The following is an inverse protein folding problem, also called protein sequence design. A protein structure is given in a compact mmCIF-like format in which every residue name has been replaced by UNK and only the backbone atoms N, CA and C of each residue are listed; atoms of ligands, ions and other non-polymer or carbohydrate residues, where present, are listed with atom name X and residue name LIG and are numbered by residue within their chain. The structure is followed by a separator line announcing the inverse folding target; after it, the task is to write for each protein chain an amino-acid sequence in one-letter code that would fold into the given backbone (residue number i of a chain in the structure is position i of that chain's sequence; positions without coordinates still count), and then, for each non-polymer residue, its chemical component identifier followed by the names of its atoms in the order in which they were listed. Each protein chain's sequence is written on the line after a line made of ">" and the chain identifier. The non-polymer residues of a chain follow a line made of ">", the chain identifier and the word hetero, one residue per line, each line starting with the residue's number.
data_IF_928891197660
#
_entry.id   IF_928891197660
#
_cell.length_a   1.000
_cell.length_b   1.000
_cell.length_c   1.000
_cell.angle_alpha   90.00
_cell.angle_beta   90.00
_cell.angle_gamma   90.00
#
_symmetry.space_group_name_H-M   'P 1'
#
loop_
_entity.id
_entity.type
_entity.pdbx_description
1 polymer ?
#
# COMPACT_ATOMS: atom_id res chain seq x y z
N UNK A 1 -5.88 11.83 -25.46
CA UNK A 1 -6.09 12.97 -24.13
C UNK A 1 -5.20 12.02 -22.88
N UNK A 2 -4.49 12.60 -21.79
CA UNK A 2 -4.04 11.43 -20.68
C UNK A 2 -5.43 12.20 -20.00
N UNK A 3 -5.69 10.81 -20.04
CA UNK A 3 -6.91 10.87 -19.14
C UNK A 3 -6.73 10.56 -17.46
N UNK A 4 -7.03 11.83 -16.84
CA UNK A 4 -6.32 11.83 -15.02
C UNK A 4 -7.19 11.53 -14.64
N UNK A 5 -6.82 10.15 -13.70
CA UNK A 5 -7.36 9.13 -12.53
C UNK A 5 -8.01 10.29 -11.62
N UNK A 6 -9.24 10.22 -11.19
CA UNK A 6 -9.54 11.34 -9.85
C UNK A 6 -11.08 10.23 -9.06
N UNK A 7 -10.58 10.20 -7.72
CA UNK A 7 -11.39 9.77 -7.04
C UNK A 7 -11.98 10.25 -5.48
N UNK A 8 -13.14 11.05 -5.90
CA UNK A 8 -13.21 12.06 -4.36
C UNK A 8 -14.16 11.13 -3.59
N UNK A 9 -14.43 9.80 -3.69
CA UNK A 9 -15.19 8.82 -2.60
C UNK A 9 -17.32 9.02 -1.98
N UNK A 10 -17.66 10.11 -2.61
CA UNK A 10 -18.50 10.70 -3.45
C UNK A 10 -19.59 9.14 -3.24
N UNK A 11 -19.21 9.22 -4.36
CA UNK A 11 -20.05 7.26 -4.83
C UNK A 11 -19.94 6.48 -4.48
N UNK A 12 -19.31 6.43 -3.03
CA UNK A 12 -18.48 4.83 -2.48
C UNK A 12 -17.00 5.15 -3.06
N UNK A 13 -16.13 4.13 -2.51
CA UNK A 13 -14.94 3.73 -2.36
C UNK A 13 -14.28 3.25 -3.93
N UNK A 14 -15.13 3.34 -4.79
CA UNK A 14 -14.41 3.39 -5.87
C UNK A 14 -13.26 2.30 -6.40
N UNK A 15 -13.64 0.93 -5.47
CA UNK A 15 -12.78 -0.17 -5.74
C UNK A 15 -11.26 -0.27 -4.82
N UNK A 16 -11.21 0.95 -4.21
CA UNK A 16 -10.37 1.26 -2.82
C UNK A 16 -10.73 0.29 -1.64
N UNK A 17 -9.93 -0.30 -1.30
CA UNK A 17 -10.33 -1.84 0.00
C UNK A 17 -8.61 -1.02 1.43
N UNK A 18 -9.51 -1.71 2.76
CA UNK A 18 -8.45 -1.69 3.71
C UNK A 18 -8.13 -3.44 3.82
N UNK A 19 -6.91 -3.32 4.95
CA UNK A 19 -6.41 -4.94 5.48
C UNK A 19 -6.56 -4.60 6.16
N UNK A 20 -7.39 -5.19 7.27
CA UNK A 20 -7.29 -5.37 8.88
C UNK A 20 -6.67 -6.56 9.23
N UNK A 21 -5.77 -7.62 8.64
CA UNK A 21 -4.47 -8.42 9.08
C UNK A 21 -4.88 -9.52 8.37
N UNK A 22 -3.41 -10.83 8.49
CA UNK A 22 -3.90 -11.80 7.43
C UNK A 22 -5.23 -12.09 7.28
N UNK A 23 -5.49 -12.52 5.44
CA UNK A 23 -6.69 -13.06 5.10
C UNK A 23 -7.86 -12.40 5.49
N UNK A 24 -7.71 -11.08 6.06
CA UNK A 24 -8.74 -10.19 5.96
C UNK A 24 -9.01 -8.38 5.24
N UNK A 25 -8.96 -8.53 4.01
CA UNK A 25 -9.59 -7.33 3.41
C UNK A 25 -10.82 -6.88 4.49
N UNK A 26 -11.11 -5.97 3.59
CA UNK A 26 -12.29 -5.52 3.97
C UNK A 26 -12.94 -4.26 3.47
N UNK A 27 -14.13 -3.59 3.43
CA UNK A 27 -14.51 -2.37 2.53
C UNK A 27 -13.98 -1.41 3.45
N UNK A 28 -13.73 -0.25 2.59
CA UNK A 28 -13.22 1.08 3.28
C UNK A 28 -14.27 1.68 4.18
N UNK A 29 -14.55 2.20 5.33
CA UNK A 29 -15.61 3.05 5.89
C UNK A 29 -15.16 4.41 5.42
N UNK A 30 -16.28 4.77 5.20
CA UNK A 30 -16.97 6.68 4.93
C UNK A 30 -17.38 7.25 5.96
N UNK A 31 -16.35 8.47 5.72
CA UNK A 31 -16.54 9.40 6.95
C UNK A 31 -16.61 10.53 6.36
N UNK A 32 -18.06 11.39 6.19
CA UNK A 32 -18.08 13.13 6.01
C UNK A 32 -17.51 12.66 4.34
N UNK A 33 -17.62 11.41 3.31
CA UNK A 33 -17.29 11.87 2.24
C UNK A 33 -15.72 10.66 1.74
N UNK A 34 -15.24 10.92 3.21
CA UNK A 34 -13.97 10.39 3.43
C UNK A 34 -13.47 8.71 3.39
N UNK A 35 -12.44 8.40 2.84
CA UNK A 35 -11.93 6.82 3.49
C UNK A 35 -11.59 7.19 4.61
N UNK A 36 -11.53 6.27 5.54
CA UNK A 36 -11.19 6.43 7.30
C UNK A 36 -10.22 4.55 6.90
N UNK A 37 -9.13 5.15 7.75
CA UNK A 37 -8.13 3.46 7.98
C UNK A 37 -8.35 3.82 9.83
N UNK A 38 -7.73 3.54 10.59
CA UNK A 38 -7.96 3.29 11.97
C UNK A 38 -6.96 1.88 12.38
N UNK A 39 -6.04 2.23 13.48
CA UNK A 39 -5.44 1.24 13.99
C UNK A 39 -6.85 1.12 15.52
N UNK A 40 -5.68 -0.55 16.03
CA UNK A 40 -5.01 -1.50 15.52
C UNK A 40 -5.09 -1.60 13.56
N UNK A 41 -3.81 -1.28 12.97
CA UNK A 41 -3.92 -2.31 11.76
C UNK A 41 -2.96 -3.60 11.70
N UNK A 42 -3.52 -4.19 10.79
CA UNK A 42 -2.83 -5.57 10.81
C UNK A 42 -1.78 -5.35 10.44
N UNK A 43 -0.43 -6.50 10.59
CA UNK A 43 0.86 -6.65 10.34
C UNK A 43 0.97 -7.15 9.16
N UNK A 44 1.69 -6.47 7.68
CA UNK A 44 1.83 -7.53 6.67
C UNK A 44 2.84 -8.02 6.61
N UNK A 45 3.59 -9.36 6.58
CA UNK A 45 4.73 -10.02 7.06
C UNK A 45 5.34 -10.43 5.77
N UNK A 46 4.83 -10.26 4.89
CA UNK A 46 4.99 -10.86 3.40
C UNK A 46 6.57 -10.69 2.43
N UNK A 47 6.88 -9.38 3.46
CA UNK A 47 8.52 -8.90 2.93
C UNK A 47 8.94 -8.92 4.37
N UNK A 48 9.13 -9.20 5.00
CA UNK A 48 9.84 -9.60 6.49
C UNK A 48 11.31 -10.42 6.29
N UNK A 49 11.85 -9.61 6.80
CA UNK A 49 13.62 -9.87 6.53
C UNK A 49 13.54 -11.12 6.40
N UNK A 50 14.82 -11.86 5.47
CA UNK A 50 15.21 -10.94 4.85
C UNK A 50 15.11 -9.79 3.74
N UNK A 51 13.72 -9.42 3.44
CA UNK A 51 13.02 -8.92 2.67
C UNK A 51 13.33 -7.62 3.36
N UNK A 52 12.52 -6.53 2.88
CA UNK A 52 12.68 -4.81 3.53
C UNK A 52 11.44 -4.21 4.29
N UNK A 53 10.68 -5.55 5.19
CA UNK A 53 10.02 -5.20 6.61
C UNK A 53 8.71 -5.54 6.32
N UNK A 54 8.25 -4.92 7.54
CA UNK A 54 6.76 -5.56 7.49
C UNK A 54 6.27 -4.09 7.15
N UNK A 55 4.79 -4.16 7.13
CA UNK A 55 3.61 -3.10 6.63
C UNK A 55 2.37 -2.92 6.88
N UNK A 56 2.13 -1.75 7.52
CA UNK A 56 0.54 -1.44 7.50
C UNK A 56 -0.43 -1.03 6.46
N UNK A 57 -1.36 -2.37 5.85
CA UNK A 57 -1.55 -1.09 4.40
C UNK A 57 -3.18 -0.50 4.95
N UNK A 58 -3.07 0.70 4.34
CA UNK A 58 -4.33 1.63 5.13
C UNK A 58 -5.52 1.07 3.91
N UNK A 59 -4.75 1.74 2.37
CA UNK A 59 -5.60 1.81 1.42
C UNK A 59 -5.16 1.12 0.22
N UNK A 60 -5.26 0.22 -0.37
CA UNK A 60 -5.28 -0.74 -1.55
C UNK A 60 -6.51 -0.05 -2.62
N UNK A 61 -5.33 0.15 -3.81
CA UNK A 61 -6.48 -0.08 -4.99
C UNK A 61 -5.94 -0.92 -5.86
N UNK A 62 -6.54 -1.87 -6.59
CA UNK A 62 -5.62 -2.79 -7.53
C UNK A 62 -5.85 -2.10 -8.96
N UNK A 63 -4.69 -2.02 -9.60
CA UNK A 63 -4.88 -1.45 -11.13
C UNK A 63 -4.68 -1.74 -12.01
N UNK A 64 -4.95 -3.40 -12.00
CA UNK A 64 -5.56 -4.43 -12.99
C UNK A 64 -6.77 -5.19 -12.89
N UNK A 65 -7.10 -6.22 -14.06
CA UNK A 65 -8.39 -7.15 -13.17
C UNK A 65 -7.55 -8.13 -12.89
N UNK A 66 -7.81 -8.70 -11.74
CA UNK A 66 -7.28 -10.09 -11.21
C UNK A 66 -8.02 -11.09 -11.74
N UNK A 67 -6.82 -12.44 -11.94
CA UNK A 67 -7.94 -13.60 -12.72
C UNK A 67 -8.56 -14.20 -11.84
N UNK A 68 -8.06 -14.10 -10.49
CA UNK A 68 -8.45 -15.35 -9.79
C UNK A 68 -8.46 -14.46 -8.02
N UNK A 69 -9.12 -13.60 -7.88
CA UNK A 69 -8.91 -12.62 -6.43
C UNK A 69 -9.29 -13.37 -5.35
N UNK A 70 -10.29 -14.72 -5.43
CA UNK A 70 -10.53 -15.28 -4.24
C UNK A 70 -12.43 -14.50 -3.89
N UNK A 71 -12.80 -15.72 -2.88
CA UNK A 71 -14.15 -14.83 -2.15
C UNK A 71 -14.33 -13.49 -1.44
N UNK A 72 -13.02 -13.47 -0.80
CA UNK A 72 -13.01 -12.27 -0.08
C UNK A 72 -12.14 -11.11 -0.64
N UNK A 73 -11.86 -10.77 -1.70
CA UNK A 73 -11.36 -9.72 -2.54
C UNK A 73 -12.08 -9.47 -3.62
N UNK A 74 -12.85 -10.63 -4.23
CA UNK A 74 -13.98 -10.07 -5.02
C UNK A 74 -14.94 -9.27 -5.25
N UNK A 75 -15.46 -9.16 -3.90
CA UNK A 75 -16.83 -8.72 -4.20
C UNK A 75 -16.37 -7.00 -3.29
N UNK A 76 -14.70 -6.48 -2.97
CA UNK A 76 -14.23 -5.61 -2.28
C UNK A 76 -13.79 -5.17 -3.77
N UNK A 77 -13.20 -5.65 -4.86
CA UNK A 77 -12.78 -5.12 -6.03
C UNK A 77 -14.06 -4.62 -7.39
N UNK A 78 -15.22 -5.63 -6.95
CA UNK A 78 -16.40 -4.74 -7.51
C UNK A 78 -16.59 -3.31 -7.76
N UNK A 79 -16.56 -2.97 -8.94
CA UNK A 79 -16.49 -1.51 -8.74
C UNK A 79 -15.65 -0.28 -8.94
N UNK A 80 -14.26 -1.06 -9.37
CA UNK A 80 -13.33 -0.14 -9.27
C UNK A 80 -13.19 0.53 -10.40
N UNK A 81 -13.20 2.14 -10.40
CA UNK A 81 -13.43 3.01 -11.34
C UNK A 81 -12.00 3.00 -11.98
N UNK A 82 -11.09 2.91 -11.56
CA UNK A 82 -9.20 3.17 -12.08
C UNK A 82 -9.54 1.80 -13.59
N UNK A 83 -9.53 0.68 -12.98
CA UNK A 83 -10.07 -0.51 -14.12
C UNK A 83 -10.91 -0.38 -14.93
N UNK A 84 -12.45 -0.14 -14.16
CA UNK A 84 -13.34 0.60 -14.91
C UNK A 84 -13.23 1.32 -16.77
N UNK A 85 -12.40 2.38 -15.77
CA UNK A 85 -11.68 3.52 -16.55
C UNK A 85 -10.79 3.68 -17.39
N UNK A 86 -10.49 2.04 -17.33
CA UNK A 86 -8.96 1.92 -18.27
C UNK A 86 -7.94 3.03 -18.33
N UNK A 87 -7.77 3.44 -17.04
CA UNK A 87 -6.31 4.37 -16.87
C UNK A 87 -5.60 3.41 -16.80
N UNK A 88 -4.41 3.73 -17.56
CA UNK A 88 -3.11 3.27 -17.57
C UNK A 88 -2.32 2.87 -16.68
N UNK A 89 -1.66 1.62 -16.48
CA UNK A 89 -0.75 0.87 -15.27
C UNK A 89 0.54 1.46 -15.61
N UNK A 90 1.21 1.94 -16.65
CA UNK A 90 2.13 2.52 -16.98
C UNK A 90 2.20 3.99 -15.79
N UNK A 91 2.79 4.01 -15.00
CA UNK A 91 2.68 4.92 -13.94
C UNK A 91 4.18 5.44 -13.74
N UNK A 92 5.16 5.27 -14.74
CA UNK A 92 6.45 6.03 -14.92
C UNK A 92 6.10 7.41 -15.08
N UNK A 93 6.61 8.43 -14.64
CA UNK A 93 6.72 9.79 -13.82
C UNK A 93 5.66 10.16 -13.80
N UNK A 94 4.50 9.38 -13.72
CA UNK A 94 3.23 9.80 -13.11
C UNK A 94 3.23 10.41 -11.70
N UNK A 95 1.78 11.88 -11.61
CA UNK A 95 1.96 12.21 -10.55
C UNK A 95 0.82 11.96 -9.73
N UNK A 96 0.97 11.09 -8.52
CA UNK A 96 0.18 10.85 -7.23
C UNK A 96 -0.09 11.76 -6.56
N UNK A 97 -1.88 12.41 -6.62
CA UNK A 97 -2.11 13.63 -5.15
C UNK A 97 -2.83 12.82 -4.22
N UNK A 98 -2.16 13.18 -3.20
CA UNK A 98 -3.41 12.81 -1.90
C UNK A 98 -4.20 13.65 -1.18
N UNK A 99 -5.58 14.01 -1.16
CA UNK A 99 -5.98 15.01 0.39
C UNK A 99 -6.16 14.34 1.63
N UNK A 100 -5.52 14.38 2.55
CA UNK A 100 -5.50 13.42 3.67
C UNK A 100 -5.50 14.40 5.05
N UNK A 101 -5.85 13.64 5.64
CA UNK A 101 -5.89 14.36 7.24
C UNK A 101 -6.00 13.16 7.74
N UNK A 102 -5.28 13.09 9.27
CA UNK A 102 -5.39 12.30 10.28
C UNK A 102 -4.77 12.95 11.63
N UNK A 103 -4.76 12.02 12.59
CA UNK A 103 -3.71 12.08 14.17
C UNK A 103 -3.61 10.46 14.14
N UNK A 104 -1.93 10.42 13.98
CA UNK A 104 -0.95 9.57 14.01
C UNK A 104 0.32 9.37 14.75
N UNK A 105 0.15 8.56 16.08
CA UNK A 105 1.63 8.44 16.32
C UNK A 105 2.37 7.38 15.57
N UNK A 106 3.47 8.01 14.46
CA UNK A 106 3.82 7.38 13.27
C UNK A 106 4.63 5.96 14.10
N UNK A 107 5.26 5.98 15.42
CA UNK A 107 6.21 5.02 16.03
C UNK A 107 7.48 5.35 15.42
N UNK A 108 7.95 5.86 14.45
CA UNK A 108 9.17 6.15 13.66
C UNK A 108 8.67 5.13 12.00
N UNK A 109 7.60 5.23 11.55
CA UNK A 109 7.32 4.88 10.41
C UNK A 109 6.73 6.48 9.66
N UNK A 110 6.71 6.26 8.45
CA UNK A 110 5.97 6.78 7.29
C UNK A 110 4.94 6.46 6.69
N UNK A 111 3.72 7.29 6.52
CA UNK A 111 2.90 6.77 5.19
C UNK A 111 3.56 7.44 3.76
N UNK A 112 3.59 5.96 2.60
CA UNK A 112 4.31 6.21 1.55
C UNK A 112 3.42 5.33 0.50
N UNK A 113 3.85 5.71 -0.31
CA UNK A 113 2.99 4.76 -1.75
C UNK A 113 4.10 3.43 -2.06
N UNK A 114 3.38 2.80 -2.40
CA UNK A 114 3.72 1.48 -2.58
C UNK A 114 3.06 1.23 -3.77
N UNK A 115 3.74 0.19 -4.82
CA UNK A 115 3.50 0.07 -5.87
C UNK A 115 3.90 -1.78 -6.21
N UNK A 116 2.48 -2.33 -6.98
CA UNK A 116 2.99 -4.05 -7.33
C UNK A 116 2.80 -4.28 -8.70
N UNK A 117 3.77 -5.22 -9.07
CA UNK A 117 4.03 -5.76 -10.48
C UNK A 117 3.87 -7.21 -10.54
N UNK A 118 3.37 -7.62 -11.11
CA UNK A 118 3.76 -8.96 -11.78
C UNK A 118 4.64 -9.44 -13.00
N UNK A 119 5.95 -9.23 -12.62
CA UNK A 119 7.30 -9.65 -13.37
C UNK A 119 7.71 -11.03 -13.72
N UNK A 120 7.60 -11.71 -14.55
CA UNK A 120 7.73 -12.74 -15.12
C UNK A 120 6.62 -13.77 -14.16
N UNK A 121 7.35 -15.01 -12.71
CA UNK A 121 6.49 -15.76 -12.18
C UNK A 121 6.50 -14.48 -10.88
N UNK A 122 6.93 -13.60 -10.46
CA UNK A 122 6.89 -12.87 -9.24
C UNK A 122 6.46 -11.63 -9.29
N UNK A 123 5.78 -11.49 -8.10
CA UNK A 123 5.08 -10.25 -7.54
C UNK A 123 6.47 -9.29 -6.83
N UNK A 124 6.70 -8.35 -7.70
CA UNK A 124 7.87 -7.49 -7.04
C UNK A 124 7.15 -6.74 -6.32
N UNK A 125 7.65 -5.67 -5.16
CA UNK A 125 6.87 -4.95 -4.33
C UNK A 125 7.73 -4.17 -3.92
N UNK A 126 7.73 -2.88 -4.43
CA UNK A 126 8.15 -1.24 -4.17
C UNK A 126 7.26 -0.29 -3.11
N UNK A 127 8.21 0.70 -2.18
CA UNK A 127 7.98 1.55 -1.51
C UNK A 127 8.58 2.43 -1.78
N UNK A 128 8.06 4.22 -2.00
CA UNK A 128 8.24 5.35 -2.36
C UNK A 128 8.74 6.16 -1.05
N UNK A 129 10.23 5.57 -0.56
CA UNK A 129 10.69 6.06 0.64
C UNK A 129 11.27 7.44 0.52
N UNK A 130 11.54 7.81 -0.48
CA UNK A 130 12.55 9.02 -0.77
C UNK A 130 11.09 10.30 -0.63
N UNK A 131 9.87 10.15 -0.47
CA UNK A 131 8.90 10.97 -0.77
C UNK A 131 7.60 10.51 -0.31
N UNK A 132 7.83 10.53 1.31
CA UNK A 132 6.86 10.20 2.36
C UNK A 132 5.63 11.65 2.17
N UNK A 133 4.19 10.68 2.77
CA UNK A 133 3.22 11.59 2.72
C UNK A 133 3.48 12.20 4.66
N UNK A 134 3.35 13.55 4.72
CA UNK A 134 2.80 14.19 6.14
C UNK A 134 1.29 13.56 6.45
N UNK A 135 1.17 13.32 8.04
CA UNK A 135 -0.30 13.05 8.13
C UNK A 135 -0.35 14.37 9.07
N UNK A 136 -1.02 15.50 8.59
CA UNK A 136 -1.65 16.65 9.68
C UNK A 136 -3.00 15.86 9.83
N UNK A 137 -3.41 17.32 11.24
CA UNK A 137 -4.46 17.24 12.10
C UNK A 137 -5.61 17.67 10.86
N UNK A 138 -4.89 19.08 10.39
CA UNK A 138 -5.76 19.54 9.14
C UNK A 138 -5.73 19.14 7.72
N UNK A 139 -6.80 19.05 6.93
CA UNK A 139 -6.50 18.77 5.33
C UNK A 139 -5.35 19.64 4.76
N UNK A 140 -4.52 18.37 4.43
CA UNK A 140 -3.30 18.85 3.41
C UNK A 140 -3.50 17.87 2.09
N UNK A 141 -2.69 18.45 0.72
CA UNK A 141 -3.15 17.83 -0.20
C UNK A 141 -1.40 18.09 -0.46
N UNK A 142 -1.04 16.51 -1.02
CA UNK A 142 0.30 16.06 -1.24
C UNK A 142 0.22 15.31 -2.24
N UNK A 143 1.48 16.00 -3.35
CA UNK A 143 1.85 15.09 -4.40
C UNK A 143 3.04 14.70 -4.34
N UNK A 144 3.28 12.97 -4.67
CA UNK A 144 4.65 12.19 -5.19
C UNK A 144 4.80 12.43 -6.88
N UNK A 145 6.04 11.97 -6.86
CA UNK A 145 6.09 11.70 -8.31
C UNK A 145 7.06 10.15 -8.20
N UNK A 146 6.22 9.41 -9.33
CA UNK A 146 6.41 8.10 -9.29
C UNK A 146 7.74 7.82 -10.68
N UNK A 147 9.16 8.16 -9.91
CA UNK A 147 10.30 8.59 -11.12
C UNK A 147 10.74 6.89 -10.85
N UNK A 148 11.61 6.73 -12.36
CA UNK A 148 12.48 5.27 -12.10
C UNK A 148 13.72 5.70 -11.45
N UNK A 149 14.05 6.76 -10.65
CA UNK A 149 15.03 7.01 -9.61
C UNK A 149 15.17 5.80 -8.76
N UNK A 150 16.41 4.67 -8.64
CA UNK A 150 15.94 3.60 -7.30
C UNK A 150 16.49 4.10 -6.26
N UNK A 151 16.91 5.22 -6.24
CA UNK A 151 17.46 5.86 -4.66
C UNK A 151 16.15 6.50 -4.43
N UNK A 152 15.15 6.75 -4.37
CA UNK A 152 14.03 7.09 -4.16
C UNK A 152 12.84 5.94 -4.00
N UNK A 153 13.37 4.88 -4.07
CA UNK A 153 12.63 3.63 -3.75
C UNK A 153 13.33 2.66 -3.10
N UNK A 154 12.37 1.83 -2.06
CA UNK A 154 13.07 0.36 -1.47
C UNK A 154 12.29 -0.72 -1.87
N UNK A 155 13.31 -1.73 -2.79
CA UNK A 155 12.55 -2.65 -3.10
C UNK A 155 12.87 -4.16 -2.21
N UNK A 156 10.84 -4.42 -1.79
CA UNK A 156 10.96 -4.64 -0.65
C UNK A 156 11.25 -6.71 -0.47
N UNK A 157 11.48 -6.88 -1.64
CA UNK A 157 11.80 -8.21 -1.87
C UNK A 157 10.98 -9.31 -1.50
N UNK A 158 11.66 -10.30 -0.48
CA UNK A 158 10.76 -11.74 -0.10
C UNK A 158 11.24 -11.68 1.40
N UNK A 159 10.25 -12.18 2.49
CA UNK A 159 9.96 -12.65 3.36
C UNK A 159 11.11 -14.24 2.96
N UNK A 160 11.78 -14.89 3.83
CA UNK A 160 12.44 -16.63 3.57
C UNK A 160 11.25 -17.24 2.80
N UNK A 161 10.24 -17.67 3.27
CA UNK A 161 9.35 -18.73 3.00
C UNK A 161 8.23 -18.21 1.96
N UNK A 162 8.65 -16.85 1.49
CA UNK A 162 7.61 -16.23 0.43
C UNK A 162 8.41 -16.23 -1.10
N UNK A 163 9.60 -16.34 -0.85
CA UNK A 163 10.59 -16.44 -2.33
C UNK A 163 10.04 -16.85 -3.60
N UNK A 164 9.33 -18.08 -3.35
CA UNK A 164 8.41 -18.60 -4.74
C UNK A 164 7.27 -17.48 -5.28
N UNK A 165 6.56 -16.20 -4.54
CA UNK A 165 6.00 -15.54 -4.81
C UNK A 165 6.52 -13.93 -5.21
N UNK A 166 7.35 -14.07 -3.99
CA UNK A 166 7.68 -12.24 -4.05
C UNK A 166 9.26 -12.32 -4.53
N UNK A 167 9.97 -11.91 -5.16
CA UNK A 167 11.19 -11.30 -5.68
C UNK A 167 11.75 -9.74 -5.62
N UNK A 168 12.77 -9.38 -6.21
CA UNK A 168 13.57 -8.76 -6.39
C UNK A 168 13.61 -8.32 -7.81
N UNK A 169 13.34 -6.90 -8.15
CA UNK A 169 13.73 -6.53 -9.40
C UNK A 169 13.68 -5.00 -9.61
N UNK A 170 13.93 -4.18 -10.47
CA UNK A 170 14.19 -2.66 -11.14
C UNK A 170 12.73 -2.20 -10.93
N UNK A 171 12.65 -0.90 -9.89
CA UNK A 171 11.68 -0.31 -10.26
C UNK A 171 10.94 0.35 -11.61
N UNK A 172 11.98 0.99 -12.40
CA UNK A 172 11.55 0.88 -14.02
C UNK A 172 10.22 0.79 -14.55
N UNK A 173 10.78 -1.40 -14.34
CA UNK A 173 9.37 -2.27 -14.58
C UNK A 173 8.35 -2.50 -14.14
N UNK A 174 8.71 -2.52 -12.96
CA UNK A 174 7.88 -2.11 -11.59
C UNK A 174 6.61 -0.92 -12.51
N UNK A 175 7.20 -0.15 -12.48
CA UNK A 175 6.09 1.65 -12.88
C UNK A 175 6.02 1.32 -14.56
N UNK A 176 6.79 0.77 -15.17
CA UNK A 176 6.21 0.72 -16.61
C UNK A 176 4.99 -0.24 -16.95
N UNK A 177 4.55 -1.21 -15.64
CA UNK A 177 2.90 -1.95 -15.56
C UNK A 177 2.53 -2.07 -14.56
N UNK A 178 2.11 -1.29 -13.63
CA UNK A 178 1.84 -1.70 -12.42
C UNK A 178 0.39 -2.46 -12.14
N UNK A 179 0.70 -3.84 -12.33
CA UNK A 179 -0.43 -4.25 -12.90
C UNK A 179 -0.71 -5.35 -11.77
N UNK A 180 -0.91 -4.91 -10.66
CA UNK A 180 -1.28 -5.77 -9.28
C UNK A 180 -2.15 -4.51 -8.46
N UNK A 181 -1.56 -3.84 -7.75
CA UNK A 181 -1.95 -2.38 -7.07
C UNK A 181 -0.86 -1.67 -6.65
N UNK A 182 -1.76 -0.15 -6.01
CA UNK A 182 -0.89 0.92 -5.47
C UNK A 182 -1.54 0.86 -4.09
N UNK A 183 -0.71 1.12 -3.21
CA UNK A 183 -0.99 0.85 -1.49
C UNK A 183 -0.46 2.65 -0.60
N UNK A 184 -1.79 3.09 -0.18
CA UNK A 184 -0.83 3.51 0.52
C UNK A 184 -0.37 3.19 2.06
N UNK A 185 0.44 3.13 3.09
CA UNK A 185 1.17 2.07 3.54
C UNK A 185 1.97 2.56 4.99
N UNK A 186 1.76 2.62 6.09
CA UNK A 186 2.87 2.30 6.85
C UNK A 186 4.23 2.05 6.78
N UNK A 187 5.53 2.54 6.83
CA UNK A 187 7.08 1.79 6.55
C UNK A 187 8.13 2.81 6.80
N UNK A 188 8.98 1.88 7.70
CA UNK A 188 8.99 0.87 7.99
C UNK A 188 8.10 0.48 9.50
N UNK A 189 7.95 -0.67 10.13
CA UNK A 189 7.03 -1.06 11.69
C UNK A 189 8.47 -1.68 12.05
N UNK A 190 8.57 -0.98 13.41
CA UNK A 190 9.23 -1.69 14.93
C UNK A 190 8.51 -3.01 15.04
N UNK A 191 8.99 -4.43 14.62
CA UNK A 191 8.42 -5.66 15.47
C UNK A 191 8.97 -5.82 16.94
N UNK A 192 8.08 -5.88 17.56
CA UNK A 192 8.94 -6.22 18.92
C UNK A 192 8.11 -7.75 19.36
N UNK A 193 8.09 -8.97 19.94
CA UNK A 193 7.23 -9.87 20.54
C UNK A 193 6.72 -9.51 22.05
N UNK A 194 5.87 -9.75 22.29
CA UNK A 194 5.50 -9.78 24.18
C UNK A 194 6.50 -11.45 24.33
N UNK A 195 6.60 -12.34 23.72
CA UNK A 195 7.21 -13.52 24.35
C UNK A 195 8.64 -13.82 23.51
N UNK A 196 9.40 -14.19 24.18
CA UNK A 196 11.17 -14.87 23.29
C UNK A 196 10.87 -15.49 21.87
N UNK A 197 11.22 -15.22 21.12
CA UNK A 197 11.00 -15.99 19.39
C UNK A 197 12.67 -16.77 19.42
N UNK A 198 12.41 -17.86 19.35
CA UNK A 198 14.10 -18.33 19.85
C UNK A 198 14.80 -18.45 18.35
N UNK A 199 14.03 -18.54 17.32
CA UNK A 199 14.79 -18.35 15.99
C UNK A 199 14.83 -17.08 15.19
N UNK A 200 14.94 -15.86 15.73
CA UNK A 200 14.24 -14.90 15.63
C UNK A 200 12.78 -14.37 15.05
N UNK A 201 12.43 -13.30 15.29
CA UNK A 201 11.48 -12.46 14.98
C UNK A 201 11.14 -12.56 14.11
N UNK A 202 11.95 -12.37 12.68
CA UNK A 202 11.21 -12.68 11.53
C UNK A 202 11.32 -14.00 10.96
N UNK A 203 11.12 -15.03 11.54
CA UNK A 203 11.51 -16.77 11.18
C UNK A 203 9.58 -17.16 11.04
N UNK A 204 8.73 -16.70 12.05
CA UNK A 204 7.39 -16.76 12.03
C UNK A 204 6.25 -15.66 12.08
N UNK A 205 5.55 -15.83 11.96
CA UNK A 205 4.29 -14.35 11.13
C UNK A 205 4.10 -13.56 12.53
N UNK A 206 4.26 -12.48 12.54
CA UNK A 206 3.06 -11.23 13.83
C UNK A 206 2.16 -11.50 13.82
N UNK A 207 1.37 -11.64 14.91
CA UNK A 207 -0.33 -11.72 15.13
C UNK A 207 -0.82 -12.68 14.53
N UNK A 208 -0.08 -13.82 13.30
CA UNK A 208 -0.43 -15.06 13.11
C UNK A 208 0.05 -16.20 14.10
N UNK A 209 1.23 -16.17 14.55
CA UNK A 209 1.72 -17.35 14.97
C UNK A 209 2.35 -16.52 16.56
N UNK A 210 2.32 -15.38 16.97
CA UNK A 210 2.55 -14.86 18.06
C UNK A 210 2.12 -13.77 18.36
N UNK A 211 2.26 -13.27 19.36
CA UNK A 211 1.95 -11.77 19.61
C UNK A 211 2.71 -10.73 19.73
N UNK A 212 2.43 -9.25 19.51
CA UNK A 212 3.40 -8.69 19.04
C UNK A 212 3.14 -7.38 20.64
N UNK A 213 3.92 -6.15 21.38
CA UNK A 213 4.08 -5.03 21.66
C UNK A 213 3.33 -3.90 21.13
N UNK A 214 2.13 -3.83 20.88
CA UNK A 214 1.50 -3.00 20.08
C UNK A 214 1.63 -1.49 20.14
N UNK A 215 2.53 -1.59 21.51
CA UNK A 215 3.06 0.30 21.73
C UNK A 215 4.19 0.42 21.04
N UNK A 216 4.99 -0.24 20.22
CA UNK A 216 5.82 0.46 19.21
C UNK A 216 5.47 0.30 17.71
N UNK A 217 3.91 -0.04 17.59
CA UNK A 217 3.32 0.28 16.06
C UNK A 217 3.03 1.56 16.24
N UNK A 218 2.61 2.42 14.75
CA UNK A 218 1.78 3.25 14.64
C UNK A 218 0.38 3.23 15.16
N UNK A 219 0.10 4.17 15.66
CA UNK A 219 -1.61 4.40 16.34
C UNK A 219 -2.18 5.52 16.01
N UNK A 220 -3.31 5.77 15.92
CA UNK A 220 -4.21 6.76 15.21
C UNK A 220 -5.23 6.17 14.58
N UNK A 221 -5.63 7.40 13.58
CA UNK A 221 -6.14 7.22 12.43
C UNK A 221 -5.81 7.94 10.89
N UNK A 222 -5.66 7.57 9.89
CA UNK A 222 -5.94 8.77 8.74
C UNK A 222 -6.99 8.35 7.86
N UNK A 223 -7.45 9.64 7.14
CA UNK A 223 -8.74 10.04 6.48
C UNK A 223 -8.27 10.60 5.01
N UNK A 224 -9.00 9.78 4.07
CA UNK A 224 -8.42 9.83 2.34
C UNK A 224 -9.61 10.60 2.03
N UNK A 225 -9.09 11.63 1.48
CA UNK A 225 -10.43 12.45 0.57
C UNK A 225 -10.70 12.35 -0.40
N UNK A 226 -9.54 12.16 -1.30
CA UNK A 226 -8.90 12.58 -2.75
C UNK A 226 -8.40 11.96 -3.54
N UNK A 227 -7.87 11.11 -3.76
CA UNK A 227 -6.57 10.58 -4.94
C UNK A 227 -6.82 11.09 -6.48
N UNK A 228 -5.64 11.27 -6.54
CA UNK A 228 -5.48 11.80 -7.80
C UNK A 228 -4.04 11.28 -8.82
N UNK A 229 -3.86 10.65 -9.96
CA UNK A 229 -3.02 10.14 -10.89
C UNK A 229 -3.05 11.52 -12.09
N UNK A 230 -2.03 12.14 -12.37
CA UNK A 230 -1.71 12.71 -13.62
C UNK A 230 -0.74 11.96 -14.39
N UNK A 231 -0.84 12.14 -15.68
CA UNK A 231 0.31 11.05 -16.00
C UNK A 231 1.02 11.88 -17.33
N UNK A 232 2.49 11.74 -17.45
CA UNK A 232 3.17 12.52 -18.03
C UNK A 232 2.72 12.87 -19.73
N UNK A 233 2.45 13.89 -20.09
CA UNK A 233 2.38 14.28 -21.85
C UNK A 233 2.69 13.06 -22.31
N UNK A 234 2.32 12.92 -23.57
CA UNK A 234 2.29 11.37 -24.21
C UNK A 234 3.91 12.29 -24.94
N UNK A 235 5.04 12.19 -24.94
CA UNK A 235 5.93 12.54 -26.52
C UNK A 235 6.04 11.82 -27.49
#
# INVERSE_FOLDING_TARGET
>A
MNTVYQETFDAGPGGWMTWLGHNRPAAPELVDGALISRSPWGIDSNHAPPGGGYLHLLFILFTAPQPNPGPAYRPLMAGNRFIAGGYSTDLRNARLTARLKGEVNLRGANLVLHCQSRIGSKAVNFVLTGQPFEITPDWSEQSVTLTTDPEQWLCLGARHDLADVYGWGEIEDVLRDVNIDIILLLHPLHIVPLTPEPQGVHYRRPEVDYPVDRSFLPEGYVLLDEVRIEYPARQ
#
